data_IF_758677360989
#
_entry.id   IF_758677360989
#
_cell.length_a   1.000
_cell.length_b   1.000
_cell.length_c   1.000
_cell.angle_alpha   90.00
_cell.angle_beta   90.00
_cell.angle_gamma   90.00
#
_symmetry.space_group_name_H-M   'P 1'
#
loop_
_entity.id
_entity.type
_entity.pdbx_description
1 polymer ?
#
# COMPACT_ATOMS: atom_id res chain seq x y z
N UNK A 1 -9.04 -16.12 11.99
CA UNK A 1 -10.42 -15.62 12.01
C UNK A 1 -10.36 -15.07 10.91
N UNK A 2 -11.19 -15.58 9.83
CA UNK A 2 -11.90 -15.68 8.84
C UNK A 2 -12.77 -16.69 8.23
N UNK A 3 -14.19 -16.44 9.25
CA UNK A 3 -15.57 -16.69 8.92
C UNK A 3 -16.29 -16.44 9.47
N UNK A 4 -16.58 -15.16 8.56
CA UNK A 4 -18.00 -14.50 8.59
C UNK A 4 -17.83 -12.76 8.18
N UNK A 5 -16.29 -12.36 7.49
CA UNK A 5 -16.58 -11.01 6.72
C UNK A 5 -16.59 -10.75 5.44
N UNK A 6 -16.51 -10.44 5.00
CA UNK A 6 -16.34 -9.54 3.19
C UNK A 6 -15.69 -10.46 2.58
N UNK A 7 -14.48 -10.76 3.31
CA UNK A 7 -12.97 -11.25 2.78
C UNK A 7 -11.89 -10.71 2.65
N UNK A 8 -12.58 -9.36 2.25
CA UNK A 8 -11.63 -8.21 1.77
C UNK A 8 -10.43 -8.19 2.60
N UNK A 9 -9.75 -8.87 3.63
CA UNK A 9 -8.61 -9.03 3.90
C UNK A 9 -7.84 -10.03 3.70
N UNK A 10 -8.90 -11.21 3.41
CA UNK A 10 -8.38 -12.57 2.63
C UNK A 10 -8.15 -12.48 1.08
N UNK A 11 -8.78 -11.38 0.66
CA UNK A 11 -8.49 -11.18 -1.41
C UNK A 11 -7.35 -10.19 -1.22
N UNK A 12 -6.88 -9.20 -0.27
CA UNK A 12 -6.20 -8.39 -0.73
C UNK A 12 -4.98 -8.87 0.01
N UNK A 13 -4.64 -9.61 1.10
CA UNK A 13 -3.65 -10.30 1.73
C UNK A 13 -1.98 -10.88 0.71
N UNK A 14 -2.60 -11.23 0.13
CA UNK A 14 -1.54 -11.60 -1.71
C UNK A 14 -0.70 -10.11 -1.47
N UNK A 15 -1.73 -9.04 -2.00
CA UNK A 15 -0.79 -7.70 -2.69
C UNK A 15 -0.31 -6.80 -1.57
N UNK A 16 -0.89 -7.12 -0.10
CA UNK A 16 -0.62 -6.19 0.56
C UNK A 16 1.27 -6.87 1.23
N UNK A 17 1.23 -8.41 1.13
CA UNK A 17 2.12 -9.52 1.40
C UNK A 17 3.51 -8.56 0.68
N UNK A 18 3.28 -8.97 -0.86
CA UNK A 18 4.45 -7.94 -2.26
C UNK A 18 4.70 -6.61 -1.84
N UNK A 19 3.55 -5.79 -1.51
CA UNK A 19 4.03 -4.05 -1.22
C UNK A 19 4.76 -4.42 -0.33
N UNK A 20 5.04 -4.97 0.86
CA UNK A 20 5.21 -4.95 2.13
C UNK A 20 6.72 -5.24 1.79
N UNK A 21 6.94 -6.31 1.41
CA UNK A 21 8.32 -7.04 1.38
C UNK A 21 9.22 -6.25 0.08
N UNK A 22 8.69 -5.70 -0.77
CA UNK A 22 8.85 -4.33 -1.75
C UNK A 22 9.57 -2.89 -0.69
N UNK A 23 8.94 -2.76 -0.05
CA UNK A 23 9.02 -1.61 0.92
C UNK A 23 10.19 -1.57 1.61
N UNK A 24 9.99 -3.20 2.40
CA UNK A 24 11.23 -3.74 3.09
C UNK A 24 12.98 -3.15 2.43
N UNK A 25 12.83 -4.26 1.25
CA UNK A 25 13.73 -4.13 0.62
C UNK A 25 14.34 -3.22 0.32
N UNK A 26 13.85 -2.29 -0.48
CA UNK A 26 13.92 -0.97 -0.78
C UNK A 26 14.75 -0.56 -0.10
N UNK A 27 14.09 -0.04 1.36
CA UNK A 27 14.50 0.53 2.56
C UNK A 27 15.83 0.27 3.03
N UNK A 28 15.92 -1.31 3.17
CA UNK A 28 16.94 -1.97 3.45
C UNK A 28 18.45 -1.85 2.76
N UNK A 29 17.86 -1.61 1.34
CA UNK A 29 18.87 -0.79 0.42
C UNK A 29 19.27 0.90 0.51
N UNK A 30 18.62 1.25 1.05
CA UNK A 30 18.78 3.16 1.63
C UNK A 30 17.84 3.43 1.11
N UNK A 31 17.03 2.80 0.28
CA UNK A 31 15.78 4.17 -0.34
C UNK A 31 14.92 5.04 1.25
N UNK A 32 14.96 6.79 1.21
CA UNK A 32 14.48 7.29 2.11
C UNK A 32 12.66 6.77 1.55
N UNK A 33 11.71 5.86 2.24
CA UNK A 33 10.64 6.09 1.79
C UNK A 33 9.96 7.57 1.86
N UNK A 34 10.42 7.54 3.21
CA UNK A 34 9.59 9.19 3.61
C UNK A 34 9.76 10.56 2.23
N UNK A 35 10.69 10.28 1.59
CA UNK A 35 11.29 11.58 1.10
C UNK A 35 11.34 11.20 -0.53
N UNK A 36 11.23 9.69 -1.13
CA UNK A 36 10.75 9.22 -1.99
C UNK A 36 10.43 7.55 -2.10
N UNK A 37 8.69 8.07 -1.87
CA UNK A 37 8.16 6.81 -2.02
C UNK A 37 7.97 5.82 -2.75
N UNK A 38 8.47 4.04 -1.94
CA UNK A 38 8.66 2.99 -2.83
C UNK A 38 7.09 3.11 -3.48
N UNK A 39 7.77 2.58 -4.79
CA UNK A 39 6.65 2.35 -6.33
C UNK A 39 6.81 1.02 -6.53
N UNK A 40 5.79 0.23 -6.35
CA UNK A 40 5.20 -1.11 -7.04
C UNK A 40 4.39 -1.48 -7.86
N UNK A 41 4.95 -2.13 -8.90
CA UNK A 41 4.55 -2.86 -10.30
C UNK A 41 3.66 -4.11 -9.81
N UNK A 42 2.47 -4.14 -9.74
CA UNK A 42 2.17 -5.21 -9.29
C UNK A 42 1.99 -6.30 -10.39
N UNK A 43 2.59 -7.49 -10.24
CA UNK A 43 2.96 -9.04 -11.00
C UNK A 43 2.26 -9.23 -12.28
N UNK A 44 0.51 -8.75 -11.85
CA UNK A 44 -0.60 -9.61 -12.72
C UNK A 44 -1.30 -8.22 -13.59
N UNK A 45 -1.12 -7.58 -12.96
CA UNK A 45 -2.23 -5.99 -13.63
C UNK A 45 -1.15 -4.84 -13.95
N UNK A 46 -0.19 -4.67 -14.00
CA UNK A 46 0.83 -3.49 -14.40
C UNK A 46 0.58 -2.85 -13.45
N UNK A 47 -0.46 -2.62 -12.49
CA UNK A 47 -0.93 -1.40 -11.45
C UNK A 47 0.55 -0.80 -11.04
N UNK A 48 0.80 0.60 -11.37
CA UNK A 48 1.92 1.39 -10.46
C UNK A 48 0.95 1.51 -8.86
N UNK A 49 1.61 1.10 -8.00
CA UNK A 49 1.01 1.40 -6.68
C UNK A 49 1.82 2.23 -5.73
N UNK A 50 1.63 3.60 -5.59
CA UNK A 50 2.48 4.22 -4.70
C UNK A 50 2.11 4.22 -3.33
N UNK A 51 3.61 3.41 -2.41
CA UNK A 51 3.32 3.34 -0.77
C UNK A 51 3.48 4.61 -0.16
N UNK A 52 3.48 5.85 -0.75
CA UNK A 52 3.17 7.36 -0.02
C UNK A 52 1.73 7.48 0.00
N UNK A 53 1.09 7.20 -0.71
CA UNK A 53 -0.47 6.87 -0.28
C UNK A 53 -0.97 6.94 0.92
N UNK A 54 0.12 5.50 1.65
CA UNK A 54 -0.69 4.84 3.03
C UNK A 54 0.47 5.91 4.01
N UNK A 55 1.28 6.62 3.66
CA UNK A 55 2.44 7.51 4.65
C UNK A 55 1.17 8.40 5.71
N UNK A 56 1.78 8.55 6.38
CA UNK A 56 1.92 9.40 7.68
C UNK A 56 1.67 10.67 7.09
N UNK A 57 2.85 11.28 6.71
CA UNK A 57 2.90 12.61 6.39
C UNK A 57 2.36 13.09 4.71
N UNK A 58 1.27 11.96 4.31
CA UNK A 58 0.82 12.49 3.15
C UNK A 58 -0.01 13.33 3.49
N UNK A 59 -0.29 14.87 1.56
CA UNK A 59 -1.18 15.38 1.93
C UNK A 59 -2.28 15.26 2.14
N UNK A 60 -3.33 15.98 2.82
CA UNK A 60 -4.90 16.02 3.16
C UNK A 60 -5.57 15.67 1.60
N UNK A 61 -6.16 14.67 1.91
CA UNK A 61 -6.93 14.42 0.10
C UNK A 61 -8.39 15.52 0.36
N UNK A 62 -8.62 16.73 -0.03
CA UNK A 62 -9.78 17.44 0.39
C UNK A 62 -11.13 16.81 -0.37
N UNK A 63 -10.97 16.04 -1.60
CA UNK A 63 -12.28 15.38 -1.90
C UNK A 63 -12.45 13.65 -1.36
N UNK A 64 -11.92 13.59 -0.17
CA UNK A 64 -11.89 12.74 1.09
C UNK A 64 -13.75 12.53 1.43
N UNK A 65 -13.72 11.73 1.67
CA UNK A 65 -15.27 11.60 2.03
C UNK A 65 -15.34 11.16 4.18
N UNK A 66 -14.03 11.17 4.16
CA UNK A 66 -13.12 10.67 5.48
C UNK A 66 -13.91 9.54 6.19
N UNK A 67 -14.22 8.75 4.82
CA UNK A 67 -15.03 7.41 5.52
C UNK A 67 -13.45 6.36 5.16
N UNK A 68 -13.70 4.83 5.55
CA UNK A 68 -12.93 3.90 4.91
C UNK A 68 -12.66 3.83 3.99
N UNK A 69 -13.34 4.23 3.23
CA UNK A 69 -13.39 3.80 1.33
C UNK A 69 -12.22 5.38 0.79
N UNK A 70 -11.62 6.55 1.66
CA UNK A 70 -11.06 7.72 0.76
C UNK A 70 -12.31 8.74 0.73
#
# INVERSE_FOLDING_TARGET
>A
MAVGTSGNQFKNAPGVGHLMAELIDAVEKGQDHDADPVQVTMPYTAVLLNAGFYSRRRQLNEGSSFTVLG
#
